data_IF_336004670113
#
_entry.id   IF_336004670113
#
_cell.length_a   1.000
_cell.length_b   1.000
_cell.length_c   1.000
_cell.angle_alpha   90.00
_cell.angle_beta   90.00
_cell.angle_gamma   90.00
#
_symmetry.space_group_name_H-M   'P 1'
#
loop_
_entity.id
_entity.type
_entity.pdbx_description
1 polymer ?
2 branched ?
3 non-polymer ?
#
# COMPACT_ATOMS: atom_id res chain seq x y z
N UNK A 29 -11.31 -11.13 -3.39
CA UNK A 29 -9.99 -11.13 -2.75
C UNK A 29 -8.94 -10.45 -3.61
N UNK A 30 -8.11 -9.62 -2.99
CA UNK A 30 -7.02 -8.94 -3.71
C UNK A 30 -5.75 -9.80 -3.59
N UNK A 31 -5.91 -11.11 -3.86
CA UNK A 31 -4.87 -12.13 -3.81
C UNK A 31 -3.66 -11.88 -4.69
N UNK A 32 -3.84 -11.11 -5.77
CA UNK A 32 -2.76 -10.72 -6.68
C UNK A 32 -2.23 -9.38 -6.16
N UNK A 33 -0.90 -9.27 -5.97
CA UNK A 33 -0.31 -8.07 -5.39
C UNK A 33 -0.27 -6.85 -6.34
N UNK A 34 0.45 -6.94 -7.48
CA UNK A 34 0.57 -5.80 -8.39
C UNK A 34 -0.58 -5.65 -9.38
N UNK A 35 -1.26 -6.78 -9.69
CA UNK A 35 -2.37 -6.94 -10.64
C UNK A 35 -1.87 -7.12 -12.09
N UNK A 36 -1.55 -6.03 -12.83
CA UNK A 36 -1.03 -6.13 -14.19
C UNK A 36 0.38 -5.54 -14.22
N UNK A 37 1.40 -6.43 -14.19
CA UNK A 37 2.84 -6.12 -14.16
C UNK A 37 3.22 -5.46 -12.82
N UNK A 38 2.94 -4.16 -12.62
CA UNK A 38 3.19 -3.46 -11.35
C UNK A 38 2.27 -2.24 -11.17
N UNK A 39 1.81 -1.65 -12.29
CA UNK A 39 0.89 -0.52 -12.36
C UNK A 39 0.13 -0.61 -13.73
N UNK A 40 -0.07 0.50 -14.44
CA UNK A 40 -0.69 0.48 -15.75
C UNK A 40 0.25 -0.19 -16.73
N UNK A 41 1.24 0.54 -17.26
CA UNK A 41 2.24 -0.10 -18.13
C UNK A 41 3.25 -0.87 -17.26
N UNK A 42 3.91 -0.17 -16.29
CA UNK A 42 4.86 -0.67 -15.28
C UNK A 42 6.13 0.19 -15.12
N UNK A 43 6.83 -0.03 -13.97
CA UNK A 43 8.07 0.51 -13.38
C UNK A 43 9.10 1.17 -14.35
N UNK A 44 9.52 2.39 -14.01
CA UNK A 44 10.52 3.12 -14.77
C UNK A 44 11.52 3.78 -13.81
N UNK A 45 12.80 3.78 -14.18
CA UNK A 45 13.84 4.38 -13.33
C UNK A 45 14.33 5.67 -13.97
N UNK A 46 14.22 6.79 -13.23
CA UNK A 46 14.65 8.09 -13.74
C UNK A 46 15.75 8.67 -12.86
N UNK A 47 16.57 9.55 -13.43
CA UNK A 47 17.63 10.20 -12.70
C UNK A 47 17.06 11.30 -11.76
N UNK A 48 17.87 11.75 -10.80
CA UNK A 48 17.48 12.79 -9.87
C UNK A 48 17.98 14.16 -10.24
N UNK A 49 17.47 15.21 -9.55
CA UNK A 49 17.86 16.59 -9.78
C UNK A 49 19.36 16.77 -9.55
N UNK A 50 20.03 17.45 -10.47
CA UNK A 50 21.47 17.66 -10.40
C UNK A 50 22.30 16.47 -10.85
N UNK A 51 21.67 15.44 -11.45
CA UNK A 51 22.33 14.23 -11.92
C UNK A 51 21.72 13.81 -13.27
N UNK A 52 22.56 13.34 -14.20
CA UNK A 52 22.11 12.86 -15.49
C UNK A 52 21.55 13.91 -16.42
N UNK A 53 20.31 13.72 -16.91
CA UNK A 53 19.67 14.68 -17.82
C UNK A 53 19.35 16.01 -17.14
N UNK A 54 19.20 16.03 -15.82
CA UNK A 54 18.94 17.27 -15.08
C UNK A 54 20.26 17.80 -14.52
N UNK A 55 21.35 17.69 -15.29
CA UNK A 55 22.66 18.17 -14.82
C UNK A 55 22.66 19.69 -14.77
N UNK A 56 23.25 20.24 -13.70
CA UNK A 56 23.32 21.66 -13.43
C UNK A 56 21.93 22.30 -13.33
N UNK A 57 20.99 21.58 -12.69
CA UNK A 57 19.64 22.04 -12.43
C UNK A 57 19.55 22.12 -10.90
N UNK A 58 19.27 23.31 -10.36
CA UNK A 58 19.22 23.53 -8.91
C UNK A 58 18.00 22.92 -8.24
N UNK A 59 16.85 22.92 -8.92
CA UNK A 59 15.61 22.41 -8.35
C UNK A 59 14.69 21.78 -9.41
N UNK A 60 13.51 21.25 -9.00
CA UNK A 60 12.56 20.68 -9.94
C UNK A 60 11.58 21.78 -10.44
N UNK A 61 12.05 22.66 -11.34
CA UNK A 61 11.27 23.77 -11.88
C UNK A 61 10.20 23.34 -12.92
N UNK A 62 9.43 24.30 -13.46
CA UNK A 62 8.40 24.01 -14.45
C UNK A 62 9.00 23.79 -15.85
N UNK A 63 10.15 23.13 -15.90
CA UNK A 63 10.88 22.85 -17.15
C UNK A 63 11.23 21.36 -17.20
N UNK A 64 11.62 20.77 -16.06
CA UNK A 64 11.99 19.36 -16.02
C UNK A 64 11.05 18.47 -15.20
N UNK A 65 9.94 19.02 -14.68
CA UNK A 65 8.99 18.22 -13.91
C UNK A 65 8.34 17.12 -14.75
N UNK A 66 8.13 17.41 -16.07
CA UNK A 66 7.52 16.51 -17.05
C UNK A 66 8.34 15.25 -17.34
N UNK A 67 9.65 15.25 -17.01
CA UNK A 67 10.52 14.10 -17.20
C UNK A 67 10.45 13.07 -16.02
N UNK A 68 9.65 13.37 -14.99
CA UNK A 68 9.41 12.51 -13.84
C UNK A 68 8.08 11.74 -13.93
N UNK A 69 7.34 11.90 -15.05
CA UNK A 69 6.05 11.26 -15.33
C UNK A 69 6.28 9.77 -15.55
N UNK A 70 5.36 8.93 -15.06
CA UNK A 70 5.43 7.47 -15.18
C UNK A 70 6.79 6.95 -14.68
N UNK A 71 7.10 7.22 -13.41
CA UNK A 71 8.38 6.87 -12.84
C UNK A 71 8.24 6.37 -11.42
N UNK A 72 8.51 5.08 -11.19
CA UNK A 72 8.43 4.49 -9.87
C UNK A 72 9.67 4.83 -9.05
N UNK A 73 10.86 4.51 -9.58
CA UNK A 73 12.09 4.78 -8.85
C UNK A 73 12.83 6.01 -9.38
N UNK A 74 12.95 7.05 -8.56
CA UNK A 74 13.69 8.23 -8.93
C UNK A 74 15.01 8.21 -8.16
N UNK A 75 15.96 7.40 -8.63
CA UNK A 75 17.29 7.28 -8.02
C UNK A 75 17.99 8.61 -8.08
N UNK A 76 18.69 8.94 -7.00
CA UNK A 76 19.37 10.22 -6.88
C UNK A 76 18.68 11.11 -5.86
N UNK A 77 18.92 12.43 -5.93
CA UNK A 77 18.33 13.35 -4.97
C UNK A 77 17.26 14.24 -5.57
N UNK A 78 16.18 14.50 -4.83
CA UNK A 78 15.09 15.36 -5.27
C UNK A 78 15.24 16.71 -4.59
N UNK A 79 15.05 17.82 -5.32
CA UNK A 79 15.16 19.16 -4.74
C UNK A 79 13.97 20.04 -5.14
N UNK A 80 13.28 20.64 -4.17
CA UNK A 80 12.17 21.54 -4.44
C UNK A 80 12.40 22.87 -3.70
N UNK A 81 13.30 23.69 -4.23
CA UNK A 81 13.66 25.01 -3.69
C UNK A 81 12.61 26.07 -4.12
N UNK A 82 12.56 27.27 -3.50
CA UNK A 82 11.56 28.28 -3.90
C UNK A 82 11.63 28.73 -5.36
N UNK A 83 12.78 28.52 -6.01
CA UNK A 83 13.01 28.85 -7.41
C UNK A 83 12.04 28.10 -8.32
N UNK A 84 11.68 26.86 -7.96
CA UNK A 84 10.75 26.07 -8.75
C UNK A 84 9.37 26.72 -8.84
N UNK A 85 8.81 27.19 -7.70
CA UNK A 85 7.49 27.82 -7.65
C UNK A 85 7.50 29.29 -8.08
N UNK A 86 8.57 30.04 -7.78
CA UNK A 86 8.69 31.45 -8.14
C UNK A 86 8.98 31.61 -9.63
N UNK A 87 9.93 30.84 -10.13
CA UNK A 87 10.35 30.87 -11.51
C UNK A 87 11.64 31.65 -11.63
N UNK A 88 12.61 31.10 -12.36
CA UNK A 88 13.87 31.80 -12.59
C UNK A 88 13.84 32.37 -14.00
N UNK A 89 13.81 33.71 -14.09
CA UNK A 89 13.73 34.43 -15.36
C UNK A 89 14.98 34.26 -16.24
N UNK A 90 16.18 34.35 -15.63
CA UNK A 90 17.45 34.26 -16.35
C UNK A 90 17.74 32.90 -16.97
N UNK A 91 17.23 31.81 -16.37
CA UNK A 91 17.45 30.48 -16.94
C UNK A 91 16.32 30.05 -17.89
N UNK A 92 15.46 31.00 -18.37
CA UNK A 92 14.32 30.74 -19.25
C UNK A 92 13.39 29.68 -18.61
N UNK A 93 13.25 29.71 -17.27
CA UNK A 93 12.40 28.76 -16.55
C UNK A 93 11.18 29.48 -15.98
N UNK A 94 10.02 28.80 -16.02
CA UNK A 94 8.78 29.47 -15.58
C UNK A 94 8.32 29.12 -14.16
N UNK A 95 7.31 29.84 -13.61
CA UNK A 95 6.80 29.49 -12.28
C UNK A 95 6.01 28.19 -12.31
N UNK A 96 6.15 27.36 -11.27
CA UNK A 96 5.48 26.07 -11.23
C UNK A 96 4.04 26.15 -10.71
N UNK A 97 3.12 25.54 -11.45
CA UNK A 97 1.73 25.49 -11.06
C UNK A 97 1.61 24.36 -10.05
N UNK A 98 1.03 24.64 -8.87
CA UNK A 98 0.93 23.59 -7.84
C UNK A 98 0.16 22.33 -8.26
N UNK A 99 -0.55 22.35 -9.39
CA UNK A 99 -1.22 21.14 -9.87
C UNK A 99 -0.24 20.19 -10.61
N UNK A 100 0.98 20.65 -10.93
CA UNK A 100 1.98 19.82 -11.59
C UNK A 100 2.66 18.83 -10.65
N UNK A 101 2.67 19.13 -9.34
CA UNK A 101 3.28 18.28 -8.33
C UNK A 101 2.78 16.85 -8.38
N UNK A 102 1.52 16.66 -8.78
CA UNK A 102 0.91 15.34 -8.93
C UNK A 102 1.66 14.41 -9.92
N UNK A 103 2.65 14.96 -10.66
CA UNK A 103 3.48 14.16 -11.57
C UNK A 103 4.40 13.20 -10.80
N UNK A 104 4.66 13.47 -9.50
CA UNK A 104 5.51 12.67 -8.59
C UNK A 104 4.71 11.68 -7.73
N UNK A 105 3.37 11.62 -7.89
CA UNK A 105 2.52 10.69 -7.14
C UNK A 105 2.81 9.20 -7.45
N UNK A 106 3.67 8.94 -8.44
CA UNK A 106 4.11 7.62 -8.88
C UNK A 106 5.44 7.19 -8.24
N UNK A 107 6.19 8.12 -7.65
CA UNK A 107 7.48 7.83 -7.06
C UNK A 107 7.35 7.17 -5.70
N UNK A 108 8.02 6.03 -5.50
CA UNK A 108 8.01 5.31 -4.24
C UNK A 108 9.42 5.04 -3.69
N UNK A 109 10.48 5.20 -4.50
CA UNK A 109 11.85 5.00 -4.02
C UNK A 109 12.78 6.18 -4.34
N UNK A 110 13.60 6.60 -3.37
CA UNK A 110 14.59 7.66 -3.57
C UNK A 110 15.91 7.13 -3.03
N UNK A 111 16.90 6.90 -3.90
CA UNK A 111 18.19 6.34 -3.46
C UNK A 111 19.08 7.39 -2.75
N UNK A 112 18.85 8.67 -3.02
CA UNK A 112 19.61 9.74 -2.37
C UNK A 112 18.81 10.41 -1.27
N UNK A 113 18.62 11.73 -1.37
CA UNK A 113 17.87 12.46 -0.35
C UNK A 113 16.70 13.29 -0.93
N UNK A 114 15.72 13.61 -0.11
CA UNK A 114 14.57 14.43 -0.49
C UNK A 114 14.68 15.78 0.22
N UNK A 115 14.92 16.85 -0.55
CA UNK A 115 15.06 18.19 0.00
C UNK A 115 13.91 19.09 -0.46
N UNK A 116 12.90 19.30 0.38
CA UNK A 116 11.74 20.15 0.07
C UNK A 116 11.79 21.44 0.88
N UNK A 117 12.15 22.55 0.24
CA UNK A 117 12.27 23.84 0.94
C UNK A 117 11.08 24.78 0.74
N UNK A 118 10.17 24.48 -0.19
CA UNK A 118 9.01 25.34 -0.43
C UNK A 118 7.82 24.52 -0.94
N UNK A 119 6.61 24.85 -0.47
CA UNK A 119 5.37 24.13 -0.83
C UNK A 119 4.16 25.08 -0.64
N UNK A 120 3.10 25.01 -1.48
CA UNK A 120 1.97 25.93 -1.34
C UNK A 120 1.16 25.87 -0.02
N UNK A 121 0.29 26.89 0.20
CA UNK A 121 -0.59 27.01 1.37
C UNK A 121 -1.95 26.30 1.10
N UNK A 122 -2.44 26.35 -0.17
CA UNK A 122 -3.68 25.67 -0.58
C UNK A 122 -3.63 24.12 -0.36
N UNK A 123 -2.45 23.58 0.04
CA UNK A 123 -2.24 22.17 0.37
C UNK A 123 -1.65 22.09 1.78
N UNK A 124 -2.31 21.33 2.66
CA UNK A 124 -1.89 21.18 4.05
C UNK A 124 -0.90 20.04 4.31
N UNK A 125 -0.54 19.29 3.28
CA UNK A 125 0.39 18.17 3.44
C UNK A 125 1.26 17.99 2.17
N UNK A 126 2.21 17.03 2.19
CA UNK A 126 3.07 16.74 1.05
C UNK A 126 2.31 15.84 0.06
N UNK A 127 1.27 16.42 -0.57
CA UNK A 127 0.35 15.81 -1.50
C UNK A 127 1.01 14.93 -2.55
N UNK A 128 2.04 15.45 -3.23
CA UNK A 128 2.76 14.76 -4.30
C UNK A 128 3.48 13.47 -3.90
N UNK A 129 3.82 13.34 -2.62
CA UNK A 129 4.55 12.15 -2.16
C UNK A 129 3.68 11.14 -1.41
N UNK A 130 2.35 11.16 -1.63
CA UNK A 130 1.42 10.27 -0.96
C UNK A 130 1.69 8.77 -1.20
N UNK A 131 2.65 8.43 -2.09
CA UNK A 131 2.96 7.04 -2.38
C UNK A 131 4.44 6.68 -2.19
N UNK A 132 5.29 7.62 -1.70
CA UNK A 132 6.71 7.37 -1.43
C UNK A 132 6.82 6.41 -0.26
N UNK A 133 7.60 5.33 -0.42
CA UNK A 133 7.74 4.30 0.60
C UNK A 133 9.14 4.09 1.11
N UNK A 134 10.16 4.19 0.24
CA UNK A 134 11.54 3.92 0.67
C UNK A 134 12.52 5.03 0.26
N UNK A 135 13.26 5.55 1.23
CA UNK A 135 14.26 6.57 0.97
C UNK A 135 15.61 6.11 1.54
N UNK A 136 16.46 5.60 0.66
CA UNK A 136 17.76 4.98 0.94
C UNK A 136 18.74 5.86 1.72
N UNK A 137 19.14 6.99 1.15
CA UNK A 137 20.07 7.87 1.82
C UNK A 137 21.53 7.61 1.48
N UNK A 138 21.81 7.25 0.23
CA UNK A 138 23.21 7.06 -0.19
C UNK A 138 23.82 8.47 -0.32
N UNK A 139 23.08 9.40 -0.97
CA UNK A 139 23.44 10.81 -1.09
C UNK A 139 22.79 11.51 0.12
N UNK A 140 23.47 12.52 0.70
CA UNK A 140 22.91 13.24 1.85
C UNK A 140 23.07 14.76 1.68
N UNK A 141 22.09 15.57 2.15
CA UNK A 141 22.21 17.02 2.06
C UNK A 141 23.20 17.46 3.12
N UNK A 142 24.27 18.16 2.69
CA UNK A 142 25.38 18.58 3.55
C UNK A 142 26.01 17.37 4.25
N UNK A 143 25.97 16.20 3.61
CA UNK A 143 26.47 14.93 4.14
C UNK A 143 25.87 14.59 5.48
N UNK A 144 24.59 14.92 5.67
CA UNK A 144 23.94 14.69 6.93
C UNK A 144 22.45 14.35 6.82
N UNK A 145 21.75 14.74 5.71
CA UNK A 145 20.30 14.53 5.68
C UNK A 145 19.68 13.74 4.52
N UNK A 146 18.70 12.89 4.88
CA UNK A 146 17.92 12.06 3.96
C UNK A 146 16.58 12.73 3.72
N UNK A 147 15.94 13.23 4.77
CA UNK A 147 14.66 13.90 4.64
C UNK A 147 14.78 15.30 5.18
N UNK A 148 14.52 16.30 4.36
CA UNK A 148 14.59 17.69 4.79
C UNK A 148 13.30 18.39 4.44
N UNK A 149 12.48 18.68 5.45
CA UNK A 149 11.19 19.34 5.24
C UNK A 149 11.22 20.64 6.04
N UNK A 150 11.76 21.71 5.43
CA UNK A 150 11.88 22.98 6.15
C UNK A 150 11.11 24.11 5.52
N UNK A 151 10.62 25.01 6.39
CA UNK A 151 9.89 26.22 6.02
C UNK A 151 8.74 25.96 5.04
N UNK A 152 7.72 25.20 5.47
CA UNK A 152 6.56 24.83 4.65
C UNK A 152 5.26 25.27 5.32
N UNK A 153 4.34 25.87 4.55
CA UNK A 153 3.08 26.35 5.11
C UNK A 153 2.03 25.26 5.27
N UNK A 154 2.46 24.05 5.67
CA UNK A 154 1.57 22.89 5.83
C UNK A 154 1.21 22.61 7.29
N UNK A 155 0.15 21.80 7.52
CA UNK A 155 -0.31 21.47 8.88
C UNK A 155 -0.06 20.00 9.29
N UNK A 156 0.25 19.13 8.32
CA UNK A 156 0.56 17.71 8.52
C UNK A 156 1.55 17.25 7.41
N UNK A 157 2.19 16.07 7.57
CA UNK A 157 3.13 15.59 6.55
C UNK A 157 2.45 14.81 5.41
N UNK A 158 1.65 13.82 5.76
CA UNK A 158 0.95 13.01 4.77
C UNK A 158 1.85 12.08 3.98
N UNK A 159 2.87 11.52 4.62
CA UNK A 159 3.78 10.58 3.98
C UNK A 159 3.41 9.16 4.47
N UNK A 160 2.11 8.84 4.41
CA UNK A 160 1.52 7.58 4.86
C UNK A 160 2.20 6.32 4.39
N UNK A 161 2.89 6.39 3.25
CA UNK A 161 3.49 5.21 2.66
C UNK A 161 4.91 4.93 3.10
N UNK A 162 5.66 5.97 3.49
CA UNK A 162 7.07 5.86 3.92
C UNK A 162 7.26 4.85 5.04
N UNK A 163 7.98 3.79 4.75
CA UNK A 163 8.24 2.74 5.73
C UNK A 163 9.71 2.71 6.15
N UNK A 164 10.64 3.10 5.27
CA UNK A 164 12.07 3.06 5.62
C UNK A 164 12.90 4.24 5.11
N UNK A 165 13.52 4.97 6.04
CA UNK A 165 14.48 6.03 5.76
C UNK A 165 15.75 5.32 6.16
N UNK A 166 16.46 4.74 5.19
CA UNK A 166 17.61 3.87 5.43
C UNK A 166 18.81 4.48 6.15
N UNK A 167 19.34 5.62 5.68
CA UNK A 167 20.59 6.13 6.25
C UNK A 167 20.58 7.57 6.83
N UNK A 168 20.43 8.62 6.00
CA UNK A 168 20.55 10.00 6.46
C UNK A 168 19.64 10.45 7.58
N UNK A 169 20.04 11.54 8.26
CA UNK A 169 19.28 12.11 9.36
C UNK A 169 18.09 12.97 8.84
N UNK A 170 17.06 13.18 9.68
CA UNK A 170 15.85 13.89 9.26
C UNK A 170 15.70 15.27 9.89
N UNK A 171 15.46 16.31 9.07
CA UNK A 171 15.28 17.67 9.57
C UNK A 171 13.90 18.21 9.21
N UNK A 172 13.11 18.58 10.21
CA UNK A 172 11.78 19.16 9.99
C UNK A 172 11.66 20.40 10.86
N UNK A 173 11.91 21.59 10.26
CA UNK A 173 11.91 22.86 10.99
C UNK A 173 11.25 24.04 10.28
N UNK A 174 10.73 24.97 11.07
CA UNK A 174 10.13 26.20 10.55
C UNK A 174 8.79 25.99 9.88
N UNK A 175 8.04 25.03 10.37
CA UNK A 175 6.72 24.73 9.81
C UNK A 175 5.70 25.17 10.84
N UNK A 176 5.55 26.50 10.95
CA UNK A 176 4.71 27.23 11.89
C UNK A 176 3.35 26.59 12.24
N UNK A 177 2.57 26.13 11.26
CA UNK A 177 1.27 25.54 11.55
C UNK A 177 1.25 23.99 11.45
N UNK A 178 2.43 23.34 11.42
CA UNK A 178 2.56 21.88 11.31
C UNK A 178 2.53 21.10 12.62
N UNK A 179 1.54 20.22 12.74
CA UNK A 179 1.35 19.29 13.86
C UNK A 179 1.71 17.85 13.40
N UNK A 180 1.50 16.83 14.27
CA UNK A 180 1.68 15.39 14.02
C UNK A 180 3.10 14.91 13.74
N UNK A 181 4.02 15.80 13.33
CA UNK A 181 5.39 15.38 12.98
C UNK A 181 6.17 14.88 14.17
N UNK A 182 5.90 15.41 15.37
CA UNK A 182 6.58 15.01 16.60
C UNK A 182 6.14 13.61 17.12
N UNK A 183 4.98 13.14 16.65
CA UNK A 183 4.36 11.87 17.06
C UNK A 183 5.11 10.66 16.51
N UNK A 184 5.51 10.71 15.23
CA UNK A 184 6.19 9.62 14.54
C UNK A 184 7.37 9.04 15.34
N UNK A 185 7.37 7.72 15.57
CA UNK A 185 8.48 7.06 16.21
C UNK A 185 9.42 6.82 15.05
N UNK A 186 10.33 7.75 14.80
CA UNK A 186 11.25 7.65 13.69
C UNK A 186 12.15 6.40 13.77
N UNK A 187 12.30 5.79 14.96
CA UNK A 187 13.06 4.55 15.18
C UNK A 187 12.57 3.39 14.29
N UNK A 188 11.26 3.39 13.96
CA UNK A 188 10.64 2.37 13.11
C UNK A 188 11.10 2.54 11.67
N UNK A 189 11.11 3.77 11.17
CA UNK A 189 11.54 4.05 9.80
C UNK A 189 13.06 3.96 9.65
N UNK A 190 13.83 4.26 10.72
CA UNK A 190 15.28 4.24 10.63
C UNK A 190 15.85 2.84 10.50
N UNK A 191 17.02 2.76 9.85
CA UNK A 191 17.72 1.50 9.63
C UNK A 191 19.15 1.52 10.16
N UNK A 192 19.90 2.58 9.81
CA UNK A 192 21.28 2.76 10.23
C UNK A 192 21.35 3.20 11.71
N UNK A 193 22.42 2.84 12.42
CA UNK A 193 22.59 3.21 13.81
C UNK A 193 22.87 4.70 14.01
N UNK A 194 22.23 5.26 15.03
CA UNK A 194 22.40 6.65 15.43
C UNK A 194 21.79 7.71 14.53
N UNK A 195 20.70 7.38 13.81
CA UNK A 195 20.06 8.36 12.93
C UNK A 195 19.39 9.48 13.72
N UNK A 196 20.01 10.66 13.72
CA UNK A 196 19.48 11.82 14.41
C UNK A 196 18.18 12.33 13.76
N UNK A 197 17.34 13.01 14.53
CA UNK A 197 16.06 13.51 14.03
C UNK A 197 15.73 14.92 14.54
N UNK A 198 16.24 15.96 13.85
CA UNK A 198 16.00 17.34 14.24
C UNK A 198 14.60 17.86 13.90
N UNK A 199 13.65 17.74 14.84
CA UNK A 199 12.30 18.22 14.64
C UNK A 199 12.12 19.39 15.59
N UNK A 200 12.47 20.61 15.15
CA UNK A 200 12.36 21.80 16.01
C UNK A 200 11.55 22.94 15.38
N UNK A 201 11.00 23.84 16.21
CA UNK A 201 10.25 25.03 15.77
C UNK A 201 9.16 24.76 14.70
N UNK A 202 8.09 24.05 15.09
CA UNK A 202 6.94 23.78 14.21
C UNK A 202 5.68 24.29 14.96
N UNK A 203 4.53 23.57 14.94
CA UNK A 203 3.37 23.98 15.73
C UNK A 203 3.40 23.13 17.00
N UNK A 204 3.80 23.74 18.11
CA UNK A 204 3.96 23.12 19.41
C UNK A 204 2.92 22.09 19.84
N UNK A 205 3.38 21.10 20.63
CA UNK A 205 2.50 20.04 21.16
C UNK A 205 1.41 20.57 22.11
N UNK A 206 1.60 21.79 22.65
CA UNK A 206 0.63 22.43 23.52
C UNK A 206 -0.64 22.81 22.72
N UNK A 207 -0.47 23.47 21.57
CA UNK A 207 -1.59 23.90 20.74
C UNK A 207 -2.18 22.75 19.95
N UNK A 208 -1.32 21.84 19.45
CA UNK A 208 -1.78 20.72 18.64
C UNK A 208 -2.80 19.84 19.37
N UNK A 209 -2.52 19.48 20.62
CA UNK A 209 -3.44 18.63 21.39
C UNK A 209 -4.71 19.38 21.85
N UNK A 210 -4.58 20.68 22.16
CA UNK A 210 -5.72 21.49 22.60
C UNK A 210 -6.74 21.81 21.50
N UNK A 211 -6.37 21.62 20.23
CA UNK A 211 -7.27 21.86 19.09
C UNK A 211 -7.82 20.56 18.46
N UNK A 212 -7.49 19.40 19.02
CA UNK A 212 -7.93 18.13 18.47
C UNK A 212 -7.07 17.62 17.34
N UNK A 213 -5.85 18.16 17.20
CA UNK A 213 -4.92 17.73 16.16
C UNK A 213 -3.90 16.76 16.73
N UNK A 214 -4.41 15.72 17.38
CA UNK A 214 -3.62 14.67 17.98
C UNK A 214 -3.72 13.38 17.13
N UNK A 215 -2.88 12.37 17.41
CA UNK A 215 -2.94 11.10 16.68
C UNK A 215 -4.30 10.42 16.91
N UNK A 216 -4.84 9.78 15.86
CA UNK A 216 -6.15 9.11 15.87
C UNK A 216 -6.26 8.01 16.92
N UNK A 217 -7.47 7.72 17.38
CA UNK A 217 -7.71 6.68 18.37
C UNK A 217 -7.35 5.32 17.77
N UNK A 218 -7.79 5.05 16.52
CA UNK A 218 -7.49 3.79 15.84
C UNK A 218 -6.01 3.60 15.50
N UNK A 219 -5.23 4.70 15.53
CA UNK A 219 -3.79 4.77 15.29
C UNK A 219 -3.02 4.39 16.56
N UNK A 220 -2.04 3.48 16.44
CA UNK A 220 -1.23 3.06 17.58
C UNK A 220 -0.41 4.25 18.10
N UNK A 221 0.11 4.21 19.36
CA UNK A 221 0.93 5.32 19.85
C UNK A 221 2.24 5.56 19.07
N UNK A 222 2.54 4.72 18.06
CA UNK A 222 3.75 4.83 17.25
C UNK A 222 3.76 5.97 16.23
N UNK A 223 2.95 7.00 16.46
CA UNK A 223 2.93 8.17 15.59
C UNK A 223 2.07 8.09 14.36
N UNK A 224 1.73 9.25 13.80
CA UNK A 224 0.86 9.30 12.62
C UNK A 224 1.23 10.45 11.69
N UNK A 225 0.95 10.32 10.38
CA UNK A 225 1.22 11.41 9.45
C UNK A 225 0.06 12.42 9.34
N UNK A 226 -0.85 12.41 10.31
CA UNK A 226 -2.02 13.28 10.32
C UNK A 226 -3.15 12.73 11.16
N UNK A 227 -4.37 13.26 10.98
CA UNK A 227 -5.51 12.77 11.78
C UNK A 227 -6.23 11.57 11.19
N UNK A 228 -6.38 11.54 9.84
CA UNK A 228 -7.04 10.47 9.08
C UNK A 228 -6.52 9.08 9.45
N UNK A 229 -7.39 8.05 9.57
CA UNK A 229 -6.90 6.70 9.92
C UNK A 229 -5.92 6.09 8.91
N UNK A 230 -5.95 6.56 7.65
CA UNK A 230 -5.02 6.11 6.62
C UNK A 230 -3.61 6.64 6.90
N UNK A 231 -3.50 7.90 7.41
CA UNK A 231 -2.22 8.48 7.78
C UNK A 231 -1.81 7.79 9.08
N UNK A 232 -1.03 6.70 9.00
CA UNK A 232 -0.65 5.99 10.22
C UNK A 232 0.63 5.18 10.09
N UNK A 233 1.44 5.16 11.15
CA UNK A 233 2.67 4.38 11.17
C UNK A 233 2.27 2.93 11.41
N UNK A 234 1.44 2.68 12.42
CA UNK A 234 0.95 1.34 12.72
C UNK A 234 -0.46 1.40 13.34
N UNK A 235 -1.21 0.29 13.30
CA UNK A 235 -2.56 0.24 13.84
C UNK A 235 -2.59 -0.34 15.24
N UNK A 236 -3.37 0.28 16.15
CA UNK A 236 -3.51 -0.15 17.54
C UNK A 236 -4.28 -1.46 17.58
N UNK A 237 -5.39 -1.52 16.83
CA UNK A 237 -6.20 -2.72 16.76
C UNK A 237 -5.78 -3.49 15.48
N UNK A 238 -6.48 -3.38 14.35
CA UNK A 238 -6.10 -4.10 13.12
C UNK A 238 -6.17 -3.21 11.86
N UNK A 239 -5.69 -3.70 10.70
CA UNK A 239 -5.73 -2.93 9.46
C UNK A 239 -6.48 -3.69 8.36
N UNK A 240 -6.95 -2.97 7.34
CA UNK A 240 -7.64 -3.59 6.20
C UNK A 240 -7.41 -2.74 4.97
N UNK A 241 -6.53 -3.19 4.09
CA UNK A 241 -6.19 -2.46 2.88
C UNK A 241 -5.27 -1.30 3.17
N UNK A 242 -5.79 -0.06 3.09
CA UNK A 242 -4.98 1.11 3.38
C UNK A 242 -5.57 1.91 4.54
N UNK A 243 -6.10 1.22 5.56
CA UNK A 243 -6.72 1.90 6.69
C UNK A 243 -6.53 1.17 8.01
N UNK A 244 -6.47 1.94 9.11
CA UNK A 244 -6.42 1.38 10.47
C UNK A 244 -7.87 1.25 10.92
N UNK A 245 -8.34 0.03 11.22
CA UNK A 245 -9.71 -0.22 11.66
C UNK A 245 -9.76 -0.92 13.06
N UNK A 246 -10.94 -0.99 13.69
CA UNK A 246 -11.08 -1.63 15.00
C UNK A 246 -11.56 -3.08 14.86
N UNK A 247 -12.49 -3.31 13.93
CA UNK A 247 -13.07 -4.64 13.71
C UNK A 247 -12.42 -5.36 12.54
N UNK A 248 -12.47 -6.70 12.56
CA UNK A 248 -11.85 -7.47 11.48
C UNK A 248 -12.86 -8.29 10.65
N UNK A 249 -14.20 -8.18 10.94
CA UNK A 249 -15.28 -8.89 10.22
C UNK A 249 -15.20 -10.41 10.35
N UNK A 250 -14.66 -10.90 11.46
CA UNK A 250 -14.49 -12.34 11.67
C UNK A 250 -15.83 -13.02 11.88
N UNK A 251 -16.60 -12.54 12.86
CA UNK A 251 -17.84 -13.17 13.23
C UNK A 251 -19.06 -12.73 12.42
N UNK A 252 -18.99 -11.61 11.66
CA UNK A 252 -20.17 -11.14 10.94
C UNK A 252 -19.94 -10.13 9.79
N UNK A 253 -21.03 -9.79 9.08
CA UNK A 253 -21.09 -8.76 8.05
C UNK A 253 -20.51 -9.06 6.69
N UNK A 254 -19.96 -7.99 6.06
CA UNK A 254 -19.31 -8.02 4.75
C UNK A 254 -18.24 -9.13 4.71
N UNK A 255 -17.90 -9.72 3.54
CA UNK A 255 -16.91 -10.80 3.46
C UNK A 255 -16.20 -11.19 4.77
N UNK A 256 -16.46 -12.40 5.27
CA UNK A 256 -15.91 -12.83 6.56
C UNK A 256 -14.40 -12.94 6.50
N UNK A 257 -13.72 -12.14 7.31
CA UNK A 257 -12.28 -12.07 7.29
C UNK A 257 -11.58 -12.74 8.47
N UNK A 258 -10.30 -13.08 8.29
CA UNK A 258 -9.49 -13.66 9.36
C UNK A 258 -8.30 -12.72 9.64
N UNK A 259 -7.80 -12.73 10.88
CA UNK A 259 -6.67 -11.87 11.23
C UNK A 259 -5.33 -12.58 11.10
N UNK A 260 -4.41 -12.00 10.32
CA UNK A 260 -3.07 -12.55 10.17
C UNK A 260 -2.06 -11.40 10.17
N UNK A 261 -1.29 -11.26 11.28
CA UNK A 261 -0.32 -10.17 11.48
C UNK A 261 -0.98 -8.79 11.30
N UNK A 262 -2.01 -8.51 12.12
CA UNK A 262 -2.81 -7.28 12.12
C UNK A 262 -3.45 -6.94 10.77
N UNK A 263 -3.85 -7.96 9.99
CA UNK A 263 -4.48 -7.73 8.69
C UNK A 263 -5.76 -8.52 8.48
N UNK A 264 -6.83 -7.86 7.98
CA UNK A 264 -8.16 -8.45 7.71
C UNK A 264 -8.26 -8.92 6.27
N UNK A 265 -8.38 -10.25 6.05
CA UNK A 265 -8.47 -10.83 4.71
C UNK A 265 -9.65 -11.80 4.61
N UNK A 266 -10.54 -11.60 3.63
CA UNK A 266 -11.74 -12.43 3.52
C UNK A 266 -11.47 -13.86 3.10
N UNK A 267 -12.24 -14.77 3.69
CA UNK A 267 -12.21 -16.20 3.45
C UNK A 267 -12.74 -16.47 2.06
N UNK A 268 -12.33 -17.62 1.48
CA UNK A 268 -12.76 -18.05 0.14
C UNK A 268 -14.28 -18.01 -0.02
N UNK A 269 -14.80 -17.53 -1.15
CA UNK A 269 -16.26 -17.49 -1.34
C UNK A 269 -16.98 -18.81 -1.10
N UNK A 270 -16.28 -19.92 -1.31
CA UNK A 270 -16.85 -21.23 -1.11
C UNK A 270 -16.82 -21.70 0.35
N UNK A 271 -16.98 -20.78 1.30
CA UNK A 271 -16.97 -21.12 2.71
C UNK A 271 -18.19 -20.55 3.41
N UNK A 272 -19.18 -21.40 3.75
CA UNK A 272 -20.44 -20.97 4.38
C UNK A 272 -20.19 -20.13 5.63
N UNK A 273 -20.50 -18.84 5.59
CA UNK A 273 -20.23 -17.98 6.75
C UNK A 273 -20.93 -18.44 8.00
N UNK A 274 -20.14 -18.90 8.96
CA UNK A 274 -20.68 -19.42 10.20
C UNK A 274 -20.91 -18.36 11.25
N UNK A 275 -22.01 -18.52 12.00
CA UNK A 275 -22.33 -17.69 13.14
C UNK A 275 -21.85 -18.45 14.39
N UNK A 276 -21.44 -17.71 15.44
CA UNK A 276 -20.87 -18.28 16.67
C UNK A 276 -19.40 -18.75 16.48
N UNK A 277 -18.98 -19.03 15.23
CA UNK A 277 -17.60 -19.41 14.91
C UNK A 277 -17.04 -18.60 13.73
N UNK A 278 -15.71 -18.55 13.61
CA UNK A 278 -15.08 -17.84 12.50
C UNK A 278 -15.14 -18.69 11.23
N UNK A 279 -15.30 -18.05 10.09
CA UNK A 279 -15.49 -18.73 8.82
C UNK A 279 -14.23 -19.46 8.30
N UNK A 280 -13.01 -18.92 8.55
CA UNK A 280 -11.81 -19.62 8.06
C UNK A 280 -10.60 -19.49 8.96
N UNK A 281 -9.71 -20.47 8.83
CA UNK A 281 -8.42 -20.51 9.51
C UNK A 281 -7.34 -19.81 8.67
N UNK A 282 -7.54 -19.72 7.34
CA UNK A 282 -6.60 -19.09 6.43
C UNK A 282 -7.22 -18.58 5.14
N UNK A 283 -6.37 -18.23 4.17
CA UNK A 283 -6.75 -17.64 2.89
C UNK A 283 -7.46 -18.54 1.87
N UNK A 284 -6.96 -19.75 1.65
CA UNK A 284 -7.47 -20.62 0.60
C UNK A 284 -8.86 -21.21 0.72
N UNK A 285 -9.26 -21.94 -0.33
CA UNK A 285 -10.55 -22.63 -0.30
C UNK A 285 -10.54 -23.84 0.63
N UNK A 286 -9.40 -24.53 0.74
CA UNK A 286 -9.29 -25.69 1.59
C UNK A 286 -8.95 -25.39 3.05
N UNK A 287 -8.91 -24.10 3.44
CA UNK A 287 -8.57 -23.73 4.80
C UNK A 287 -9.76 -23.16 5.57
N UNK A 288 -10.98 -23.60 5.22
CA UNK A 288 -12.15 -23.09 5.93
C UNK A 288 -13.02 -24.20 6.58
N UNK A 289 -13.86 -23.78 7.56
CA UNK A 289 -14.76 -24.56 8.41
C UNK A 289 -15.67 -25.53 7.68
N UNK A 290 -16.43 -25.07 6.67
CA UNK A 290 -17.33 -25.88 5.87
C UNK A 290 -17.71 -25.22 4.57
N UNK A 291 -17.77 -26.01 3.51
CA UNK A 291 -18.05 -25.51 2.18
C UNK A 291 -19.53 -25.20 1.99
N UNK A 292 -19.84 -24.05 1.37
CA UNK A 292 -21.23 -23.67 1.11
C UNK A 292 -21.88 -24.46 -0.04
N UNK A 293 -21.09 -25.24 -0.80
CA UNK A 293 -21.63 -26.03 -1.90
C UNK A 293 -21.16 -27.49 -1.75
N UNK A 294 -20.28 -28.03 -2.62
CA UNK A 294 -19.82 -29.42 -2.47
C UNK A 294 -18.35 -29.45 -1.96
N UNK A 295 -17.75 -30.65 -1.72
CA UNK A 295 -16.38 -30.67 -1.20
C UNK A 295 -15.47 -31.73 -1.89
N UNK A 296 -14.70 -31.31 -2.91
CA UNK A 296 -13.78 -32.21 -3.60
C UNK A 296 -12.45 -32.27 -2.87
N UNK A 297 -12.22 -33.38 -2.16
CA UNK A 297 -11.02 -33.60 -1.38
C UNK A 297 -10.96 -32.60 -0.24
N UNK A 298 -9.85 -31.87 -0.10
CA UNK A 298 -9.79 -30.82 0.92
C UNK A 298 -10.40 -29.50 0.45
N UNK A 299 -10.63 -29.33 -0.86
CA UNK A 299 -11.11 -28.10 -1.46
C UNK A 299 -12.60 -27.93 -1.47
N UNK A 300 -13.03 -26.70 -1.26
CA UNK A 300 -14.43 -26.34 -1.31
C UNK A 300 -14.76 -25.94 -2.74
N UNK A 301 -15.65 -26.68 -3.40
CA UNK A 301 -15.99 -26.40 -4.79
C UNK A 301 -17.46 -26.04 -4.97
N UNK A 302 -17.78 -25.14 -5.93
CA UNK A 302 -19.19 -24.79 -6.17
C UNK A 302 -19.97 -25.92 -6.82
N UNK A 303 -19.27 -26.82 -7.51
CA UNK A 303 -19.79 -28.01 -8.15
C UNK A 303 -18.67 -29.04 -8.27
N UNK A 304 -19.02 -30.33 -8.28
CA UNK A 304 -18.03 -31.39 -8.48
C UNK A 304 -17.48 -31.26 -9.92
N UNK A 305 -16.20 -31.60 -10.16
CA UNK A 305 -15.67 -31.49 -11.53
C UNK A 305 -16.46 -32.35 -12.53
N UNK A 306 -16.97 -31.72 -13.60
CA UNK A 306 -17.74 -32.46 -14.60
C UNK A 306 -17.14 -32.28 -16.00
N UNK A 307 -16.00 -32.89 -16.23
CA UNK A 307 -15.33 -32.82 -17.52
C UNK A 307 -14.26 -31.76 -17.63
N UNK A 308 -13.35 -31.73 -16.65
CA UNK A 308 -12.25 -30.76 -16.65
C UNK A 308 -10.98 -31.45 -17.13
N UNK A 309 -10.16 -30.79 -17.95
CA UNK A 309 -8.90 -31.39 -18.41
C UNK A 309 -7.96 -31.49 -17.19
N UNK A 310 -7.74 -32.71 -16.72
CA UNK A 310 -6.91 -32.96 -15.55
C UNK A 310 -5.43 -32.80 -15.82
N UNK A 311 -4.62 -32.63 -14.76
CA UNK A 311 -3.16 -32.45 -14.86
C UNK A 311 -2.43 -33.58 -15.60
N UNK A 312 -3.12 -34.68 -15.90
CA UNK A 312 -2.59 -35.80 -16.65
C UNK A 312 -3.21 -35.85 -18.06
N UNK A 313 -3.53 -34.67 -18.65
CA UNK A 313 -4.12 -34.53 -19.98
C UNK A 313 -5.28 -35.52 -20.25
N UNK A 314 -6.22 -35.63 -19.30
CA UNK A 314 -7.37 -36.53 -19.40
C UNK A 314 -8.56 -35.95 -18.62
N UNK A 315 -9.77 -36.05 -19.18
CA UNK A 315 -10.99 -35.52 -18.57
C UNK A 315 -11.37 -36.17 -17.24
N UNK A 316 -11.41 -35.36 -16.17
CA UNK A 316 -11.75 -35.81 -14.83
C UNK A 316 -13.23 -35.56 -14.50
N UNK A 317 -13.97 -36.63 -14.19
CA UNK A 317 -15.40 -36.53 -13.85
C UNK A 317 -15.67 -37.01 -12.43
N UNK A 318 -16.57 -36.32 -11.72
CA UNK A 318 -16.92 -36.67 -10.33
C UNK A 318 -18.44 -36.59 -10.07
N UNK A 319 -18.91 -37.10 -8.91
CA UNK A 319 -20.31 -37.10 -8.51
C UNK A 319 -20.51 -36.56 -7.08
N UNK A 320 -21.75 -36.21 -6.73
CA UNK A 320 -22.04 -35.67 -5.40
C UNK A 320 -22.73 -36.64 -4.44
N UNK A 321 -22.06 -36.95 -3.33
CA UNK A 321 -22.60 -37.83 -2.29
C UNK A 321 -23.81 -37.18 -1.60
N UNK A 322 -24.43 -37.91 -0.67
CA UNK A 322 -25.57 -37.38 0.09
C UNK A 322 -25.14 -36.21 0.98
N UNK A 323 -23.91 -36.29 1.51
CA UNK A 323 -23.34 -35.24 2.34
C UNK A 323 -22.49 -34.25 1.55
N UNK A 324 -22.79 -34.09 0.25
CA UNK A 324 -22.14 -33.18 -0.70
C UNK A 324 -20.65 -33.44 -0.91
N UNK A 325 -20.20 -34.70 -0.82
CA UNK A 325 -18.77 -35.01 -1.01
C UNK A 325 -18.46 -35.49 -2.42
N UNK A 326 -17.60 -34.76 -3.13
CA UNK A 326 -17.22 -35.09 -4.50
C UNK A 326 -16.34 -36.33 -4.58
N UNK A 327 -16.85 -37.39 -5.22
CA UNK A 327 -16.11 -38.65 -5.42
C UNK A 327 -15.92 -38.90 -6.90
N UNK A 328 -14.75 -39.46 -7.29
CA UNK A 328 -14.48 -39.72 -8.71
C UNK A 328 -15.48 -40.73 -9.28
N UNK A 329 -16.14 -40.38 -10.40
CA UNK A 329 -17.12 -41.29 -11.00
C UNK A 329 -16.46 -42.44 -11.75
N UNK A 330 -17.19 -43.57 -11.92
CA UNK A 330 -16.72 -44.78 -12.60
C UNK A 330 -16.04 -44.49 -13.94
N UNK A 331 -14.90 -45.17 -14.22
CA UNK A 331 -14.21 -44.90 -15.49
C UNK A 331 -15.03 -45.22 -16.73
N UNK A 332 -15.96 -46.19 -16.65
CA UNK A 332 -16.78 -46.55 -17.80
C UNK A 332 -17.60 -45.37 -18.31
N UNK A 333 -18.46 -44.78 -17.44
CA UNK A 333 -19.24 -43.60 -17.82
C UNK A 333 -18.26 -42.44 -17.95
N UNK A 334 -17.84 -42.17 -19.19
CA UNK A 334 -16.82 -41.16 -19.44
C UNK A 334 -17.39 -39.78 -19.71
N UNK A 335 -18.27 -39.63 -20.71
CA UNK A 335 -18.80 -38.31 -21.04
C UNK A 335 -19.94 -37.83 -20.13
N UNK A 336 -20.09 -38.45 -18.95
CA UNK A 336 -21.13 -38.05 -18.01
C UNK A 336 -21.22 -38.95 -16.78
N UNK A 337 -22.00 -38.52 -15.77
CA UNK A 337 -22.21 -39.25 -14.52
C UNK A 337 -23.45 -38.74 -13.78
N UNK A 338 -24.10 -39.62 -13.00
CA UNK A 338 -25.28 -39.22 -12.23
C UNK A 338 -25.18 -39.73 -10.78
N UNK A 339 -24.79 -40.98 -10.62
CA UNK A 339 -24.65 -41.59 -9.31
C UNK A 339 -23.33 -42.31 -9.15
N UNK A 340 -23.25 -43.21 -8.16
CA UNK A 340 -22.00 -43.93 -7.92
C UNK A 340 -21.83 -45.14 -8.84
N UNK A 341 -20.58 -45.46 -9.15
CA UNK A 341 -20.23 -46.60 -9.98
C UNK A 341 -20.87 -46.66 -11.35
N UNK A 342 -21.01 -47.88 -11.90
CA UNK A 342 -21.62 -48.11 -13.21
C UNK A 342 -23.11 -48.32 -13.04
N UNK A 343 -23.85 -47.23 -12.90
CA UNK A 343 -25.29 -47.28 -12.74
C UNK A 343 -25.88 -46.00 -13.35
N UNK A 344 -26.83 -46.17 -14.27
CA UNK A 344 -27.50 -45.07 -14.96
C UNK A 344 -26.60 -44.19 -15.81
N UNK A 345 -26.70 -44.33 -17.15
CA UNK A 345 -25.86 -43.53 -18.04
C UNK A 345 -26.39 -43.34 -19.50
N UNK A 346 -27.33 -44.14 -20.07
CA UNK A 346 -27.76 -43.89 -21.47
C UNK A 346 -28.86 -42.83 -21.60
N UNK A 347 -28.49 -41.63 -22.04
CA UNK A 347 -29.45 -40.53 -22.15
C UNK A 347 -30.08 -40.44 -23.55
N UNK A 348 -31.37 -40.12 -23.60
CA UNK A 348 -32.22 -40.00 -24.79
C UNK A 348 -32.05 -38.66 -25.52
N UNK A 349 -31.53 -38.70 -26.73
CA UNK A 349 -31.33 -37.51 -27.54
C UNK A 349 -32.62 -36.95 -28.13
#
# INVERSE_FOLDING_TARGET
>A
LEEKKGNYVVTDHGSSVRACGADSYEMEEDGVRKCKKCEGPCRKVCNGIGIGEFKDSLSINATNIKHFKNCTSISGDLHILPVAFRGDSFTHTPPLDPQELDILKTVKEITGFLLIQAWPENRTDLHAFENLEIIRGRTKQHGQFSLAVVSLNITSLGLRSLKEISDGDVIISGNKNLCYANTINWKKLFGTSGQKTKIISNRGENSCKATGQVCHALCSPEGCWGPEPRDCVSCRNVSRGRECVDKCNLLEGEPREFVENSECIQCHPECLPQAMNITCTGRGPDNCIQCAHYIDGPHCVKTCPAGVMGENNTLVWKYADAGHVCHLCHPNCTYGCTGPGLEGCPTNGPKHHHHHH
#
